data_IF_529110789352
#
_entry.id   IF_529110789352
#
_cell.length_a   1.000
_cell.length_b   1.000
_cell.length_c   1.000
_cell.angle_alpha   90.00
_cell.angle_beta   90.00
_cell.angle_gamma   90.00
#
_symmetry.space_group_name_H-M   'P 1'
#
loop_
_entity.id
_entity.type
_entity.pdbx_description
1 polymer ?
#
# COMPACT_ATOMS: atom_id res chain seq x y z
N UNK A 1 24.68 -3.08 -44.04
CA UNK A 1 23.72 -4.18 -43.63
C UNK A 1 23.28 -3.54 -42.03
N UNK A 2 22.39 -2.57 -42.37
CA UNK A 2 21.86 -2.94 -40.99
C UNK A 2 21.66 -4.17 -40.17
N UNK A 3 22.16 -4.17 -38.41
CA UNK A 3 22.13 -5.83 -37.92
C UNK A 3 20.41 -5.14 -37.08
N UNK A 4 19.28 -5.66 -38.01
CA UNK A 4 18.51 -5.70 -37.22
C UNK A 4 17.98 -6.43 -35.39
N UNK A 5 18.99 -6.90 -35.13
CA UNK A 5 18.83 -7.30 -33.58
C UNK A 5 19.03 -5.78 -32.97
N UNK A 6 20.03 -4.71 -33.49
CA UNK A 6 20.17 -3.51 -33.20
C UNK A 6 19.25 -2.49 -32.63
N UNK A 7 18.69 -2.48 -34.35
CA UNK A 7 17.17 -1.72 -34.54
C UNK A 7 16.41 -2.34 -33.73
N UNK A 8 16.05 -2.97 -33.09
CA UNK A 8 15.30 -4.05 -32.62
C UNK A 8 15.54 -3.63 -31.03
N UNK A 9 16.97 -3.28 -30.30
CA UNK A 9 17.24 -3.19 -28.94
C UNK A 9 17.05 -1.46 -28.75
N UNK A 10 17.47 -0.85 -30.16
CA UNK A 10 16.80 0.62 -29.42
C UNK A 10 16.13 1.08 -29.66
N UNK A 11 14.86 0.47 -30.62
CA UNK A 11 13.63 0.89 -30.29
C UNK A 11 12.94 0.58 -28.67
N UNK A 12 13.12 -0.90 -28.44
CA UNK A 12 12.84 -0.93 -27.08
C UNK A 12 13.42 -0.29 -25.89
N UNK A 13 14.69 0.10 -25.98
CA UNK A 13 15.06 1.58 -25.21
C UNK A 13 14.43 2.57 -25.45
N UNK A 14 14.36 2.81 -26.14
CA UNK A 14 12.94 4.52 -26.67
C UNK A 14 12.26 4.13 -26.44
N UNK A 15 11.23 2.43 -26.38
CA UNK A 15 10.24 2.54 -25.19
C UNK A 15 10.13 2.42 -24.49
N UNK A 16 11.05 2.01 -23.86
CA UNK A 16 10.67 2.11 -22.14
C UNK A 16 11.48 3.12 -21.56
N UNK A 17 12.06 4.12 -22.34
CA UNK A 17 12.48 5.64 -21.39
C UNK A 17 11.14 6.77 -21.99
N UNK A 18 10.59 5.97 -23.11
CA UNK A 18 9.24 7.05 -23.15
C UNK A 18 8.07 6.76 -22.79
N UNK A 19 8.00 5.54 -21.66
CA UNK A 19 6.90 4.74 -21.14
C UNK A 19 7.60 4.73 -19.63
N UNK A 20 8.42 5.53 -19.58
CA UNK A 20 8.89 5.69 -17.98
C UNK A 20 8.88 7.65 -17.65
N UNK A 21 8.94 8.08 -19.18
CA UNK A 21 8.65 9.80 -18.70
C UNK A 21 7.21 10.14 -18.76
N UNK A 22 6.22 8.88 -20.04
CA UNK A 22 5.03 9.12 -19.74
C UNK A 22 4.75 8.98 -18.10
N UNK A 23 5.26 7.65 -17.43
CA UNK A 23 4.47 7.86 -16.31
C UNK A 23 4.61 8.48 -15.40
N UNK A 24 6.25 9.27 -15.36
CA UNK A 24 6.60 10.14 -14.30
C UNK A 24 5.42 11.51 -14.68
N UNK A 25 4.89 11.62 -15.63
CA UNK A 25 4.60 13.12 -16.14
C UNK A 25 2.63 12.89 -15.81
N UNK A 26 2.36 11.65 -15.81
CA UNK A 26 1.39 11.40 -15.64
C UNK A 26 0.72 11.62 -13.85
N UNK A 27 2.09 10.52 -13.10
CA UNK A 27 1.97 11.18 -11.47
C UNK A 27 2.18 12.81 -11.13
N UNK A 28 3.25 13.12 -11.77
CA UNK A 28 2.70 14.58 -11.76
C UNK A 28 1.62 15.12 -12.36
N UNK A 29 0.94 15.27 -13.10
CA UNK A 29 -0.10 15.77 -13.67
C UNK A 29 -0.95 15.65 -12.30
N UNK A 30 -1.29 14.37 -11.79
CA UNK A 30 -2.01 13.91 -10.93
C UNK A 30 -1.83 14.30 -9.40
N UNK A 31 -0.19 14.73 -9.11
CA UNK A 31 -0.08 15.59 -7.67
C UNK A 31 -0.68 16.84 -7.76
N UNK A 32 -0.79 17.38 -9.16
CA UNK A 32 -0.95 18.99 -9.22
C UNK A 32 -2.16 19.06 -8.94
N UNK A 33 -3.32 17.92 -9.94
CA UNK A 33 -4.71 18.10 -9.24
C UNK A 33 -5.25 17.65 -8.30
N UNK A 34 -4.56 17.17 -7.49
CA UNK A 34 -4.85 16.52 -5.90
C UNK A 34 -4.47 17.55 -5.14
N UNK A 35 -3.26 18.55 -5.56
CA UNK A 35 -2.84 19.89 -4.33
C UNK A 35 -4.27 21.10 -4.87
N UNK A 36 -4.50 21.00 -5.98
CA UNK A 36 -5.87 21.89 -6.22
C UNK A 36 -7.27 21.82 -5.17
N UNK A 37 -7.40 20.15 -5.61
CA UNK A 37 -8.72 19.83 -4.56
C UNK A 37 -8.36 20.02 -3.23
N UNK A 38 -7.02 19.62 -3.05
CA UNK A 38 -6.82 20.19 -1.62
C UNK A 38 -7.22 21.31 -1.31
N UNK A 39 -6.62 22.46 -2.28
CA UNK A 39 -6.75 24.08 -1.94
C UNK A 39 -8.30 24.26 -2.07
N UNK A 40 -9.64 23.89 -3.15
CA UNK A 40 -10.84 24.03 -2.78
C UNK A 40 -11.10 23.18 -1.62
N UNK A 41 -11.05 21.79 -1.54
CA UNK A 41 -11.23 21.42 -0.23
C UNK A 41 -10.96 22.53 1.65
N UNK A 42 -10.09 23.16 1.40
CA UNK A 42 -9.48 24.54 2.51
C UNK A 42 -10.58 25.44 2.04
N UNK A 43 -10.41 26.15 0.94
CA UNK A 43 -11.39 27.70 0.86
C UNK A 43 -13.04 26.97 1.46
N UNK A 44 -13.06 26.09 1.00
CA UNK A 44 -14.51 25.77 1.33
C UNK A 44 -15.17 25.47 2.26
N UNK A 45 -13.73 24.85 3.33
CA UNK A 45 -13.64 24.77 4.87
C UNK A 45 -13.87 25.82 5.18
N UNK A 46 -12.98 26.94 4.76
CA UNK A 46 -12.66 28.20 5.52
C UNK A 46 -13.86 29.23 5.65
N UNK A 47 -14.33 29.23 4.15
CA UNK A 47 -15.26 30.09 3.59
C UNK A 47 -16.90 30.10 4.43
N UNK A 48 -17.03 28.78 3.93
CA UNK A 48 -18.25 28.09 4.16
C UNK A 48 -18.62 27.09 5.19
N UNK A 49 -17.63 26.47 5.51
CA UNK A 49 -17.75 25.35 7.09
C UNK A 49 -17.57 23.97 6.37
N UNK A 50 -17.75 24.28 5.03
CA UNK A 50 -18.59 22.65 4.67
C UNK A 50 -17.21 21.85 4.26
N UNK A 51 -17.34 20.25 4.58
CA UNK A 51 -16.55 19.49 4.36
C UNK A 51 -16.61 18.80 3.08
N UNK A 52 -16.09 18.93 2.70
CA UNK A 52 -16.32 17.69 1.25
C UNK A 52 -15.74 16.57 1.47
N UNK A 53 -16.12 15.64 1.48
CA UNK A 53 -14.95 13.75 1.45
C UNK A 53 -14.97 13.55 0.04
N UNK A 54 -13.55 13.66 -0.51
CA UNK A 54 -13.34 13.34 -1.91
C UNK A 54 -13.78 11.73 -1.81
N UNK A 55 -14.04 10.75 -2.99
CA UNK A 55 -14.26 9.19 -2.74
C UNK A 55 -13.55 8.98 -2.62
N UNK A 56 -12.46 8.59 -2.03
CA UNK A 56 -11.77 7.71 -2.06
C UNK A 56 -12.02 5.93 -1.85
N UNK A 57 -11.36 5.31 -2.45
CA UNK A 57 -11.86 3.74 -2.49
C UNK A 57 -12.39 3.67 -0.78
N UNK A 58 -13.48 2.64 -1.23
CA UNK A 58 -14.57 2.54 -0.01
C UNK A 58 -13.41 1.72 1.30
N UNK A 59 -13.20 2.80 2.08
CA UNK A 59 -13.30 2.05 3.70
C UNK A 59 -14.32 1.36 3.84
N UNK A 60 -13.15 0.45 3.97
CA UNK A 60 -13.90 -0.79 4.95
C UNK A 60 -14.78 0.24 6.36
N UNK A 61 -15.52 0.25 6.75
CA UNK A 61 -16.23 1.25 7.82
C UNK A 61 -16.14 -0.19 8.83
N UNK A 62 -14.49 0.21 9.75
CA UNK A 62 -14.20 -0.51 10.80
C UNK A 62 -15.00 0.33 12.06
N UNK A 63 -16.39 -0.19 12.29
CA UNK A 63 -17.09 -0.15 13.25
C UNK A 63 -16.38 0.74 14.50
N UNK A 64 -16.99 2.13 14.61
CA UNK A 64 -16.51 2.59 15.93
C UNK A 64 -17.37 1.79 16.73
N UNK A 65 -16.66 1.35 18.19
CA UNK A 65 -16.90 1.35 19.39
C UNK A 65 -17.32 2.79 19.75
N UNK A 66 -18.31 2.53 20.67
CA UNK A 66 -18.98 3.67 21.61
C UNK A 66 -17.85 4.13 22.58
N UNK A 67 -17.64 5.10 22.37
CA UNK A 67 -16.81 6.00 23.55
C UNK A 67 -17.44 5.44 25.32
N UNK A 68 -16.89 5.20 26.08
CA UNK A 68 -16.81 4.98 27.41
C UNK A 68 -15.52 6.02 27.76
N UNK A 69 -15.88 6.94 28.20
CA UNK A 69 -15.26 7.78 29.57
C UNK A 69 -14.81 7.32 30.55
N UNK A 70 -14.06 6.95 31.32
CA UNK A 70 -13.56 7.06 32.83
C UNK A 70 -12.33 6.87 33.31
N UNK A 71 -12.24 8.08 34.04
CA UNK A 71 -10.59 8.08 34.64
C UNK A 71 -9.35 7.28 35.00
N UNK A 72 -8.41 7.52 34.85
CA UNK A 72 -7.28 7.55 35.38
C UNK A 72 -7.18 5.70 36.24
N UNK A 73 -5.78 5.16 35.93
CA UNK A 73 -4.51 4.68 36.77
C UNK A 73 -3.71 3.98 36.42
N UNK A 74 -2.18 4.25 36.77
CA UNK A 74 -1.13 4.10 35.91
C UNK A 74 -0.80 2.86 35.80
N UNK A 75 0.08 2.12 35.01
CA UNK A 75 1.50 1.43 34.69
C UNK A 75 1.60 0.76 33.80
N UNK A 76 2.60 0.44 33.28
CA UNK A 76 3.58 0.28 32.13
C UNK A 76 3.53 -1.10 30.65
N UNK A 77 3.90 -1.07 29.98
CA UNK A 77 3.36 -1.63 28.76
C UNK A 77 3.66 -3.33 28.36
N UNK A 78 2.63 -4.22 28.64
CA UNK A 78 2.55 -5.28 27.95
C UNK A 78 1.63 -5.94 27.24
N UNK A 79 1.22 -5.00 26.49
CA UNK A 79 -0.07 -5.50 25.31
C UNK A 79 0.29 -4.99 23.85
N UNK A 80 1.57 -4.96 23.68
CA UNK A 80 1.85 -4.30 22.23
C UNK A 80 2.29 -6.03 21.37
N UNK A 81 2.55 -6.63 22.13
CA UNK A 81 3.20 -8.08 21.04
C UNK A 81 2.19 -8.75 20.62
N UNK A 82 1.25 -9.24 21.59
CA UNK A 82 0.30 -9.87 21.05
C UNK A 82 -0.65 -8.91 19.55
N UNK A 83 -1.11 -8.32 19.29
CA UNK A 83 -1.94 -7.28 18.28
C UNK A 83 -0.71 -7.61 17.19
N UNK A 84 0.49 -7.20 17.39
CA UNK A 84 1.52 -7.36 16.39
C UNK A 84 1.91 -8.63 15.72
N UNK A 85 1.59 -9.91 16.38
CA UNK A 85 1.84 -11.07 15.68
C UNK A 85 0.42 -11.49 15.39
N UNK A 86 -1.04 -10.84 15.61
CA UNK A 86 -2.28 -11.63 15.19
C UNK A 86 -1.92 -10.85 14.06
N UNK A 87 -1.60 -9.20 13.87
CA UNK A 87 -1.37 -8.65 12.64
C UNK A 87 -0.30 -9.36 11.30
N UNK A 88 0.55 -10.06 12.19
CA UNK A 88 1.71 -10.53 11.21
C UNK A 88 1.27 -12.14 10.72
N UNK A 89 0.66 -13.13 11.72
CA UNK A 89 -0.02 -13.99 10.96
C UNK A 89 -1.13 -13.71 9.93
N UNK A 90 -2.00 -12.67 10.47
CA UNK A 90 -2.82 -12.57 8.79
C UNK A 90 -2.26 -11.91 7.97
N UNK A 91 -1.38 -11.40 7.92
CA UNK A 91 -0.50 -11.14 6.71
C UNK A 91 0.19 -11.97 6.02
N UNK A 92 0.70 -13.52 6.83
CA UNK A 92 1.12 -14.44 6.76
C UNK A 92 0.32 -15.42 5.67
N UNK A 93 -0.82 -15.64 5.96
CA UNK A 93 -2.30 -16.07 5.69
C UNK A 93 -2.69 -15.68 4.38
N UNK A 94 -2.74 -14.59 4.22
CA UNK A 94 -3.31 -13.50 2.66
C UNK A 94 -1.76 -13.71 1.82
N UNK A 95 -0.48 -13.67 2.10
CA UNK A 95 0.56 -14.18 1.03
C UNK A 95 0.45 -15.68 0.89
N UNK A 96 0.52 -16.42 2.18
CA UNK A 96 -0.07 -17.91 1.22
C UNK A 96 -0.97 -18.03 0.42
N UNK A 97 -2.11 -17.39 0.57
CA UNK A 97 -3.34 -17.36 -0.82
C UNK A 97 -3.02 -16.87 -1.91
N UNK A 98 -2.52 -15.89 -1.82
CA UNK A 98 -1.56 -15.19 -2.98
C UNK A 98 -0.74 -16.12 -3.72
N UNK A 99 -0.10 -17.27 -3.12
CA UNK A 99 1.11 -17.65 -3.66
C UNK A 99 0.27 -18.81 -4.29
N UNK A 100 -0.59 -19.71 -3.49
CA UNK A 100 -1.86 -20.69 -4.34
C UNK A 100 -2.20 -19.80 -5.23
N UNK A 101 -3.04 -18.75 -5.71
CA UNK A 101 -3.51 -18.04 -6.55
C UNK A 101 -2.55 -18.10 -7.89
N UNK A 102 -1.15 -17.50 -7.38
CA UNK A 102 -0.54 -17.54 -8.55
C UNK A 102 0.34 -18.33 -8.84
N UNK A 103 0.54 -19.47 -8.16
CA UNK A 103 0.79 -21.40 -8.76
C UNK A 103 -0.37 -21.46 -9.51
N UNK A 104 -1.70 -21.59 -8.75
CA UNK A 104 -3.18 -22.21 -9.73
C UNK A 104 -2.70 -21.07 -11.78
N UNK A 105 -2.48 -19.94 -11.38
CA UNK A 105 -2.35 -19.11 -12.20
C UNK A 105 -1.05 -19.35 -13.36
N UNK A 106 -0.18 -20.59 -12.70
CA UNK A 106 0.91 -20.14 -13.68
C UNK A 106 1.77 -18.84 -14.10
N UNK A 107 1.93 -17.93 -12.39
CA UNK A 107 2.67 -17.06 -12.68
C UNK A 107 3.89 -16.74 -11.53
N UNK A 108 4.52 -16.20 -11.80
CA UNK A 108 6.18 -16.14 -10.92
C UNK A 108 5.54 -15.63 -9.47
N UNK A 109 5.93 -16.75 -9.00
CA UNK A 109 5.76 -16.58 -7.38
C UNK A 109 6.47 -16.52 -6.54
N UNK A 110 8.20 -16.56 -6.80
CA UNK A 110 9.23 -15.98 -5.92
C UNK A 110 9.39 -15.20 -5.10
N UNK A 111 8.80 -13.40 -5.75
CA UNK A 111 8.51 -12.65 -4.86
C UNK A 111 7.41 -12.42 -3.26
N UNK A 112 6.46 -13.35 -3.89
CA UNK A 112 5.68 -13.61 -2.77
C UNK A 112 6.47 -14.76 -1.48
N UNK A 113 6.90 -15.60 -1.85
CA UNK A 113 7.81 -16.91 -1.95
C UNK A 113 8.67 -15.79 -0.12
N UNK A 114 9.65 -15.32 -1.36
CA UNK A 114 10.34 -14.21 -0.27
C UNK A 114 9.82 -13.70 0.74
N UNK A 115 8.50 -12.99 0.60
CA UNK A 115 7.51 -12.14 1.13
C UNK A 115 6.92 -12.95 2.33
N UNK A 116 6.84 -14.65 2.25
CA UNK A 116 6.21 -15.46 3.11
C UNK A 116 7.95 -15.33 4.57
N UNK A 117 8.97 -16.01 3.83
CA UNK A 117 9.98 -16.37 4.57
C UNK A 117 10.62 -14.89 5.26
N UNK A 118 10.14 -13.51 5.34
CA UNK A 118 10.06 -12.48 5.39
C UNK A 118 9.43 -12.09 7.12
N UNK A 119 8.42 -12.84 6.67
CA UNK A 119 6.82 -12.65 7.31
C UNK A 119 6.64 -13.28 8.34
N UNK A 120 7.75 -14.50 8.19
CA UNK A 120 7.22 -15.82 9.09
C UNK A 120 8.84 -15.65 10.31
N UNK A 121 9.75 -14.69 9.52
CA UNK A 121 11.30 -14.37 10.83
C UNK A 121 10.36 -12.96 11.75
N UNK A 122 9.62 -12.31 10.80
CA UNK A 122 9.36 -11.08 11.68
C UNK A 122 8.33 -11.80 12.92
N UNK A 123 7.45 -12.96 12.73
CA UNK A 123 6.85 -13.73 13.67
C UNK A 123 7.40 -14.02 14.56
N UNK A 124 8.51 -14.71 13.96
CA UNK A 124 9.51 -15.49 15.23
C UNK A 124 10.41 -14.62 16.17
N UNK A 125 10.31 -13.65 15.88
CA UNK A 125 11.19 -12.66 16.08
C UNK A 125 10.11 -11.60 17.27
N UNK A 126 9.06 -11.62 16.73
CA UNK A 126 8.08 -11.22 17.84
C UNK A 126 7.55 -12.00 18.73
N UNK A 127 7.51 -13.33 18.57
CA UNK A 127 7.03 -14.74 19.50
C UNK A 127 8.78 -14.77 20.42
N UNK A 128 9.66 -14.64 20.06
CA UNK A 128 11.12 -14.76 20.46
C UNK A 128 11.59 -13.48 22.11
N UNK A 129 10.69 -12.67 21.79
CA UNK A 129 10.56 -10.86 22.97
C UNK A 129 9.18 -10.97 23.78
#
# INVERSE_FOLDING_TARGET
>A
MSNRINEYREAKDTYFRLRNQAKKELIARFNEVAQELFQLQRELLEDFGEKIAIPSKPKKKRASKPAKTTAAKQSPPQAGTSQKVAAAQKRLQQQKKKLAELQAAGKPTKTVEDRIYELEDELRLAQAK
#
